data_IF_803003859691
#
_entry.id   IF_803003859691
#
_cell.length_a   1.000
_cell.length_b   1.000
_cell.length_c   1.000
_cell.angle_alpha   90.00
_cell.angle_beta   90.00
_cell.angle_gamma   90.00
#
_symmetry.space_group_name_H-M   'P 1'
#
loop_
_entity.id
_entity.type
_entity.pdbx_description
1 polymer ?
#
# COMPACT_ATOMS: atom_id res chain seq x y z
N UNK A 1 10.28 -27.33 -3.86
CA UNK A 1 11.14 -26.01 -3.94
C UNK A 1 11.80 -25.57 -5.35
N UNK A 2 11.74 -26.02 -5.90
CA UNK A 2 11.97 -26.29 -7.58
C UNK A 2 11.01 -24.67 -8.30
N UNK A 3 9.60 -25.25 -8.03
CA UNK A 3 8.79 -24.13 -8.87
C UNK A 3 9.31 -22.60 -7.90
N UNK A 4 9.43 -22.83 -6.64
CA UNK A 4 10.09 -21.38 -6.18
C UNK A 4 11.41 -20.88 -6.87
N UNK A 5 12.24 -21.66 -7.26
CA UNK A 5 13.32 -21.36 -7.82
C UNK A 5 13.64 -20.77 -9.18
N UNK A 6 12.40 -21.14 -10.13
CA UNK A 6 12.01 -21.19 -11.69
C UNK A 6 11.39 -19.47 -11.26
N UNK A 7 10.39 -19.49 -10.20
CA UNK A 7 9.53 -18.15 -10.03
C UNK A 7 10.67 -17.27 -9.88
N UNK A 8 11.77 -17.29 -9.02
CA UNK A 8 12.75 -16.11 -8.88
C UNK A 8 13.74 -16.32 -9.99
N UNK A 9 14.34 -17.16 -10.30
CA UNK A 9 14.78 -16.83 -11.95
C UNK A 9 13.91 -15.74 -12.77
N UNK A 10 12.71 -16.04 -12.70
CA UNK A 10 12.07 -14.92 -13.70
C UNK A 10 11.79 -13.90 -12.95
N UNK A 11 11.56 -13.50 -11.84
CA UNK A 11 11.73 -12.38 -10.98
C UNK A 11 12.76 -11.65 -10.96
N UNK A 12 14.34 -12.13 -10.67
CA UNK A 12 14.79 -11.01 -10.77
C UNK A 12 15.95 -11.00 -12.42
N UNK A 13 15.14 -11.55 -13.47
CA UNK A 13 15.78 -11.32 -14.39
C UNK A 13 16.90 -12.00 -14.91
N UNK A 14 16.45 -13.89 -14.78
CA UNK A 14 17.53 -14.43 -15.78
C UNK A 14 17.20 -14.71 -16.61
N UNK A 15 18.44 -14.50 -17.82
CA UNK A 15 18.44 -14.56 -19.34
C UNK A 15 17.83 -15.41 -20.05
N UNK A 16 16.83 -15.57 -20.68
CA UNK A 16 15.88 -17.10 -21.29
C UNK A 16 14.48 -16.97 -20.19
N UNK A 17 14.43 -16.68 -19.29
CA UNK A 17 13.36 -16.42 -18.46
C UNK A 17 12.17 -15.05 -18.62
N UNK A 18 10.63 -15.31 -18.32
CA UNK A 18 9.89 -13.91 -18.66
C UNK A 18 10.10 -12.91 -18.23
N UNK A 19 10.77 -12.65 -16.73
CA UNK A 19 10.94 -11.38 -16.44
C UNK A 19 12.25 -11.28 -17.07
N UNK A 20 13.44 -11.51 -17.53
CA UNK A 20 14.24 -10.89 -18.29
C UNK A 20 14.13 -10.23 -19.61
N UNK A 21 12.84 -10.33 -20.08
CA UNK A 21 12.55 -10.07 -21.20
C UNK A 21 11.31 -8.66 -20.86
N UNK A 22 10.87 -8.99 -19.39
CA UNK A 22 9.95 -7.17 -19.51
C UNK A 22 10.97 -7.07 -18.70
N UNK A 23 11.71 -6.85 -17.72
CA UNK A 23 12.52 -6.11 -17.06
C UNK A 23 14.26 -5.45 -17.81
N UNK A 24 14.69 -6.57 -18.55
CA UNK A 24 15.62 -5.46 -19.58
C UNK A 24 15.10 -4.85 -20.42
N UNK A 25 13.94 -5.45 -21.30
CA UNK A 25 13.21 -4.07 -22.12
C UNK A 25 12.87 -2.71 -21.86
N UNK A 26 12.94 -2.82 -20.27
CA UNK A 26 12.62 -0.83 -19.30
C UNK A 26 13.81 -0.69 -19.20
N UNK A 27 14.74 -1.14 -18.56
CA UNK A 27 16.14 -1.11 -18.86
C UNK A 27 16.89 -0.25 -19.63
N UNK A 28 16.98 -0.97 -20.18
CA UNK A 28 16.96 -0.76 -21.64
C UNK A 28 16.43 0.75 -22.54
N UNK A 29 14.63 0.38 -22.34
CA UNK A 29 14.04 1.70 -22.82
C UNK A 29 14.68 2.84 -21.80
N UNK A 30 15.13 2.86 -20.52
CA UNK A 30 15.30 3.89 -19.47
C UNK A 30 16.66 4.33 -20.18
N UNK A 31 17.85 3.38 -20.49
CA UNK A 31 18.88 3.74 -20.71
C UNK A 31 18.75 4.80 -22.18
N UNK A 32 18.34 4.55 -23.12
CA UNK A 32 17.37 5.42 -24.27
C UNK A 32 16.74 6.73 -24.05
N UNK A 33 16.16 6.78 -22.58
CA UNK A 33 15.74 7.96 -22.85
C UNK A 33 16.61 9.24 -22.31
N UNK A 34 16.53 10.29 -23.32
CA UNK A 34 16.58 11.52 -22.73
C UNK A 34 16.18 12.48 -21.71
N UNK A 35 14.65 12.21 -21.04
CA UNK A 35 14.14 13.35 -19.91
C UNK A 35 14.98 13.27 -19.49
N UNK A 36 14.79 14.81 -18.51
CA UNK A 36 15.27 14.91 -17.31
C UNK A 36 14.93 13.90 -16.22
N UNK A 37 15.82 13.12 -15.67
CA UNK A 37 15.90 12.34 -15.00
C UNK A 37 15.92 11.09 -15.09
N UNK A 38 16.27 10.72 -16.17
CA UNK A 38 16.34 8.85 -16.71
C UNK A 38 17.37 8.76 -16.38
N UNK A 39 18.70 9.22 -16.43
CA UNK A 39 19.63 8.74 -15.76
C UNK A 39 19.65 8.22 -14.12
N UNK A 40 18.69 9.23 -13.39
CA UNK A 40 18.69 8.92 -12.37
C UNK A 40 17.65 7.43 -12.32
N UNK A 41 16.63 7.50 -12.68
CA UNK A 41 16.15 6.06 -12.96
C UNK A 41 17.05 5.05 -13.77
N UNK A 42 17.47 5.12 -14.17
CA UNK A 42 18.57 4.22 -14.76
C UNK A 42 19.13 3.59 -13.25
N UNK A 43 19.84 4.40 -13.09
CA UNK A 43 20.55 4.26 -11.96
C UNK A 43 19.68 3.36 -10.84
N UNK A 44 18.73 3.74 -10.37
CA UNK A 44 17.85 3.49 -9.66
C UNK A 44 17.21 2.08 -9.99
N UNK A 45 17.01 1.77 -11.00
CA UNK A 45 16.67 0.22 -11.59
C UNK A 45 17.52 -0.57 -11.58
N UNK A 46 19.12 -0.47 -12.27
CA UNK A 46 20.04 -1.48 -12.16
C UNK A 46 20.52 -1.82 -10.57
N UNK A 47 20.63 -0.40 -9.55
CA UNK A 47 20.71 -1.32 -8.04
C UNK A 47 19.78 -2.28 -7.60
N UNK A 48 18.75 -1.52 -8.12
CA UNK A 48 16.95 -2.48 -7.83
C UNK A 48 17.65 -4.08 -8.24
N UNK A 49 18.08 -4.17 -9.45
CA UNK A 49 18.59 -5.54 -9.88
C UNK A 49 19.25 -6.57 -9.15
N UNK A 50 20.57 -5.69 -8.89
CA UNK A 50 21.41 -6.21 -6.95
C UNK A 50 20.26 -6.82 -6.33
N UNK A 51 19.28 -5.67 -5.56
CA UNK A 51 18.86 -5.72 -4.35
C UNK A 51 17.87 -6.58 -4.71
N UNK A 52 16.88 -6.81 -5.89
CA UNK A 52 15.90 -7.85 -5.73
C UNK A 52 16.73 -9.36 -5.83
N UNK A 53 18.10 -9.69 -6.52
CA UNK A 53 18.43 -10.77 -6.64
C UNK A 53 18.80 -11.44 -5.27
N UNK A 54 19.39 -10.19 -4.25
CA UNK A 54 20.10 -10.33 -3.22
C UNK A 54 18.60 -10.76 -2.14
N UNK A 55 17.37 -10.72 -1.81
CA UNK A 55 16.22 -10.49 -1.21
C UNK A 55 15.61 -11.86 -1.42
N UNK A 56 15.62 -12.15 -2.58
CA UNK A 56 15.03 -13.20 -3.31
C UNK A 56 15.74 -14.78 -3.10
N UNK A 57 17.27 -14.82 -3.54
CA UNK A 57 18.41 -15.61 -3.08
C UNK A 57 18.45 -15.65 -1.28
N UNK A 58 18.36 -14.29 -0.93
CA UNK A 58 18.32 -14.96 0.93
C UNK A 58 17.39 -15.52 1.25
N UNK A 59 16.08 -15.11 0.77
CA UNK A 59 14.77 -16.59 0.97
C UNK A 59 14.75 -17.53 0.70
N UNK A 60 15.48 -17.81 -0.61
CA UNK A 60 15.44 -19.25 -1.04
C UNK A 60 16.15 -20.10 -0.33
N UNK A 61 17.58 -19.29 0.07
CA UNK A 61 18.57 -20.57 0.96
C UNK A 61 18.29 -20.31 2.46
N UNK A 62 17.36 -19.30 2.87
CA UNK A 62 17.01 -19.40 4.01
C UNK A 62 16.11 -20.67 4.80
N UNK A 63 15.24 -20.41 3.76
CA UNK A 63 13.76 -21.30 3.82
C UNK A 63 14.38 -22.94 3.30
N UNK A 64 15.13 -23.17 2.14
CA UNK A 64 15.11 -24.73 1.50
C UNK A 64 16.67 -25.26 1.65
N UNK A 65 17.03 -24.48 1.98
CA UNK A 65 19.02 -24.94 2.45
C UNK A 65 19.77 -24.14 3.65
N UNK A 66 19.21 -24.02 4.01
CA UNK A 66 19.90 -22.97 5.20
C UNK A 66 19.69 -24.54 6.88
N UNK A 67 20.57 -23.66 7.83
CA UNK A 67 20.36 -24.98 8.75
C UNK A 67 18.61 -24.89 9.35
N UNK A 68 18.31 -25.98 9.53
CA UNK A 68 16.65 -25.88 10.07
C UNK A 68 16.42 -25.03 11.30
N UNK A 69 15.83 -24.75 11.25
CA UNK A 69 15.40 -24.08 12.67
C UNK A 69 13.88 -24.54 13.49
N UNK A 70 13.95 -25.52 13.18
CA UNK A 70 12.38 -26.38 13.48
C UNK A 70 12.31 -27.41 14.39
N UNK A 71 11.65 -27.48 15.13
CA UNK A 71 11.66 -28.79 16.81
C UNK A 71 11.12 -29.82 16.08
N UNK A 72 11.18 -30.90 16.25
CA UNK A 72 11.11 -32.05 15.76
C UNK A 72 10.14 -32.38 15.60
N UNK A 73 8.81 -32.33 16.72
CA UNK A 73 7.73 -32.08 16.52
C UNK A 73 6.82 -31.33 15.16
N UNK A 74 7.49 -30.26 15.05
CA UNK A 74 7.49 -29.74 13.73
C UNK A 74 7.38 -30.27 12.14
N UNK A 75 9.07 -31.01 12.38
CA UNK A 75 9.60 -31.57 11.46
C UNK A 75 8.90 -32.91 11.02
N UNK A 76 8.31 -34.00 11.74
CA UNK A 76 7.20 -34.79 11.67
C UNK A 76 6.13 -34.42 11.42
N UNK A 77 5.75 -33.26 10.82
CA UNK A 77 4.41 -32.94 10.02
C UNK A 77 4.67 -32.18 8.53
N UNK A 78 6.13 -32.19 8.52
CA UNK A 78 6.22 -31.75 7.51
C UNK A 78 5.89 -32.92 5.81
N UNK A 79 4.96 -32.29 5.14
CA UNK A 79 4.38 -33.14 4.22
C UNK A 79 4.33 -32.25 2.79
N UNK A 80 5.12 -33.04 2.01
CA UNK A 80 5.09 -32.05 0.28
C UNK A 80 3.14 -31.82 0.23
N UNK A 81 2.78 -30.44 -0.10
CA UNK A 81 1.85 -30.27 -0.64
C UNK A 81 0.90 -31.07 -1.63
N UNK A 82 -0.46 -30.99 -1.16
CA UNK A 82 -1.58 -32.23 -2.11
C UNK A 82 -1.44 -31.16 -3.90
N UNK A 83 -1.46 -32.85 -4.35
CA UNK A 83 -1.64 -32.33 -5.76
C UNK A 83 -2.10 -30.97 -6.20
N UNK A 84 -3.38 -30.31 -5.61
CA UNK A 84 -4.17 -29.47 -5.58
C UNK A 84 -3.38 -28.02 -5.93
N UNK A 85 -2.39 -28.12 -4.67
CA UNK A 85 -1.53 -27.23 -4.45
C UNK A 85 -0.43 -26.87 -5.87
N UNK A 86 0.23 -28.41 -5.60
CA UNK A 86 1.79 -28.59 -6.87
C UNK A 86 1.35 -27.97 -8.19
N UNK A 87 0.04 -28.74 -8.55
CA UNK A 87 -0.29 -28.92 -10.06
C UNK A 87 -0.11 -27.28 -10.60
N UNK A 88 -0.67 -26.23 -9.95
CA UNK A 88 -1.30 -25.08 -10.32
C UNK A 88 0.29 -24.30 -10.04
N UNK A 89 0.99 -24.65 -9.34
CA UNK A 89 2.36 -24.28 -9.31
C UNK A 89 3.37 -24.51 -10.16
N UNK A 90 3.11 -25.84 -10.95
CA UNK A 90 3.94 -25.99 -12.21
C UNK A 90 3.36 -25.29 -13.16
N UNK A 91 1.83 -25.34 -13.23
CA UNK A 91 1.23 -24.74 -14.57
C UNK A 91 1.39 -23.42 -14.93
N UNK A 92 1.62 -23.04 -13.56
CA UNK A 92 2.77 -21.45 -13.84
C UNK A 92 3.59 -21.37 -13.73
N UNK A 93 4.59 -22.15 -13.68
CA UNK A 93 6.32 -21.76 -13.69
C UNK A 93 6.92 -22.34 -15.03
N UNK A 94 5.60 -23.29 -16.29
CA UNK A 94 5.70 -23.26 -17.64
C UNK A 94 6.01 -21.76 -17.93
N UNK A 95 5.11 -21.17 -18.22
CA UNK A 95 4.72 -19.62 -18.55
C UNK A 95 5.56 -18.61 -18.58
N UNK A 96 6.03 -18.70 -16.92
CA UNK A 96 7.43 -18.28 -16.48
C UNK A 96 8.86 -18.07 -16.90
N UNK A 97 8.76 -19.75 -17.81
CA UNK A 97 10.25 -19.75 -18.71
C UNK A 97 9.74 -19.38 -19.80
N UNK A 98 8.97 -19.56 -20.88
CA UNK A 98 8.56 -19.66 -22.01
C UNK A 98 7.66 -17.89 -22.25
N UNK A 99 6.94 -17.91 -21.79
CA UNK A 99 6.05 -16.69 -22.68
C UNK A 99 6.98 -15.23 -22.78
N UNK A 100 8.21 -14.91 -22.26
CA UNK A 100 8.64 -13.82 -22.25
C UNK A 100 9.35 -14.01 -23.92
N UNK A 101 9.97 -14.92 -24.12
CA UNK A 101 11.04 -15.12 -25.09
C UNK A 101 9.62 -15.05 -26.25
N UNK A 102 8.64 -15.43 -26.61
CA UNK A 102 7.39 -15.62 -27.08
C UNK A 102 6.75 -14.01 -27.21
N UNK A 103 6.10 -13.88 -26.27
CA UNK A 103 5.55 -12.43 -26.34
C UNK A 103 6.07 -11.45 -26.49
N UNK A 104 7.66 -11.33 -26.16
CA UNK A 104 8.19 -9.90 -26.30
C UNK A 104 8.65 -9.42 -27.53
N UNK A 105 8.36 -9.86 -28.62
CA UNK A 105 8.48 -9.34 -30.17
C UNK A 105 7.32 -8.93 -30.51
N UNK A 106 5.79 -9.44 -30.28
CA UNK A 106 4.48 -8.85 -31.00
C UNK A 106 4.45 -8.26 -29.85
N UNK A 107 4.65 -8.04 -28.53
CA UNK A 107 3.87 -7.55 -27.86
C UNK A 107 4.85 -5.77 -27.83
N UNK A 108 6.35 -5.91 -27.85
CA UNK A 108 6.90 -4.61 -27.87
C UNK A 108 7.17 -4.00 -28.97
N UNK A 109 7.46 -4.59 -30.41
CA UNK A 109 7.66 -4.50 -31.90
C UNK A 109 6.69 -5.02 -32.78
N UNK A 110 5.63 -5.21 -32.43
CA UNK A 110 4.04 -6.07 -33.05
C UNK A 110 3.24 -4.93 -32.75
N UNK A 111 2.24 -5.31 -33.69
CA UNK A 111 0.91 -4.66 -33.78
C UNK A 111 -0.04 -4.42 -32.56
N UNK A 112 0.26 -5.30 -31.52
CA UNK A 112 -1.00 -5.60 -29.94
C UNK A 112 -0.81 -3.79 -29.46
N UNK A 113 -0.16 -3.22 -29.50
CA UNK A 113 -0.25 -1.66 -29.22
C UNK A 113 -0.45 -0.86 -29.74
N UNK A 114 -0.68 -0.92 -31.45
CA UNK A 114 -0.77 -0.26 -32.19
C UNK A 114 -2.23 0.48 -31.83
N UNK A 115 -2.29 2.07 -31.86
CA UNK A 115 -3.53 3.05 -31.64
C UNK A 115 -4.00 2.80 -30.31
N UNK A 116 -3.50 1.68 -29.59
CA UNK A 116 -3.80 1.66 -28.37
C UNK A 116 -3.16 3.06 -27.49
N UNK A 117 -1.66 2.77 -27.33
CA UNK A 117 -0.68 3.91 -26.98
C UNK A 117 -0.50 4.44 -28.03
N UNK A 118 -0.46 6.02 -27.58
CA UNK A 118 0.07 7.07 -28.20
C UNK A 118 1.42 7.84 -27.19
N UNK A 119 2.55 7.63 -27.97
CA UNK A 119 3.83 7.77 -27.94
C UNK A 119 4.46 9.09 -28.70
N UNK A 120 4.58 10.23 -27.87
CA UNK A 120 4.90 11.30 -28.87
C UNK A 120 6.71 10.46 -29.39
N UNK A 121 6.59 11.13 -31.08
CA UNK A 121 7.92 10.95 -31.78
C UNK A 121 9.11 11.35 -30.51
N UNK A 122 9.18 12.23 -30.14
CA UNK A 122 10.43 12.56 -29.44
C UNK A 122 11.07 12.07 -28.02
N UNK A 123 9.90 11.05 -27.56
CA UNK A 123 9.80 10.29 -27.07
C UNK A 123 10.02 8.54 -27.02
N UNK A 124 9.84 8.38 -28.44
CA UNK A 124 9.58 6.83 -28.81
C UNK A 124 11.28 6.02 -28.62
N UNK A 125 11.40 5.64 -27.29
CA UNK A 125 12.45 5.19 -26.90
C UNK A 125 12.32 3.48 -27.52
N UNK A 126 11.06 3.18 -28.10
CA UNK A 126 11.29 1.47 -28.00
C UNK A 126 10.90 1.51 -29.46
N UNK A 127 11.21 2.55 -30.56
CA UNK A 127 11.72 2.60 -32.03
C UNK A 127 13.10 1.95 -31.63
N UNK A 128 13.31 2.86 -31.07
CA UNK A 128 15.36 2.57 -30.92
C UNK A 128 15.56 1.70 -30.06
N UNK A 129 15.36 1.07 -29.60
CA UNK A 129 15.78 -0.34 -29.27
C UNK A 129 15.27 -1.44 -30.13
N UNK A 130 13.98 -0.89 -31.22
CA UNK A 130 13.39 -1.95 -32.00
C UNK A 130 14.72 -2.53 -33.23
N UNK A 131 15.59 -1.42 -32.99
CA UNK A 131 16.16 -1.19 -34.31
C UNK A 131 18.28 -1.98 -34.09
N UNK A 132 17.85 -2.38 -32.53
CA UNK A 132 18.98 -3.32 -32.13
C UNK A 132 18.61 -4.83 -31.91
N UNK A 133 17.17 -4.86 -31.50
CA UNK A 133 16.36 -6.13 -31.76
C UNK A 133 16.57 -7.05 -32.56
N UNK A 134 17.07 -8.38 -32.40
CA UNK A 134 17.48 -9.07 -33.30
C UNK A 134 16.56 -10.66 -32.77
N UNK A 135 15.61 -10.60 -32.00
CA UNK A 135 14.82 -11.38 -31.90
C UNK A 135 15.76 -11.79 -30.04
N UNK A 136 14.37 -12.83 -29.66
CA UNK A 136 14.05 -12.84 -28.23
C UNK A 136 15.16 -13.56 -28.18
N UNK A 137 16.44 -14.73 -29.14
CA UNK A 137 17.47 -15.30 -28.41
C UNK A 137 18.66 -14.89 -28.19
N UNK A 138 18.85 -13.91 -29.47
CA UNK A 138 19.98 -12.98 -29.54
C UNK A 138 19.48 -11.71 -28.39
N UNK A 139 18.75 -11.27 -27.80
CA UNK A 139 18.77 -10.72 -26.74
C UNK A 139 18.55 -10.95 -25.63
N UNK A 140 18.48 -12.17 -25.18
CA UNK A 140 18.88 -12.90 -24.16
C UNK A 140 20.38 -13.41 -23.88
N UNK A 141 21.06 -13.90 -24.85
CA UNK A 141 22.69 -13.69 -25.13
C UNK A 141 22.94 -12.35 -24.87
N UNK A 142 23.08 -11.41 -25.21
CA UNK A 142 23.21 -9.90 -25.36
C UNK A 142 23.05 -9.63 -23.78
N UNK A 143 21.84 -9.71 -23.24
CA UNK A 143 21.89 -9.50 -21.73
C UNK A 143 22.85 -10.79 -20.76
N UNK A 144 23.18 -11.63 -21.01
CA UNK A 144 24.21 -12.29 -19.96
C UNK A 144 25.59 -11.62 -20.08
N UNK A 145 25.79 -11.20 -20.99
CA UNK A 145 26.99 -10.37 -20.71
C UNK A 145 26.95 -8.45 -20.32
N UNK A 146 25.26 -8.29 -20.30
CA UNK A 146 24.79 -7.13 -19.62
C UNK A 146 25.62 -6.81 -18.02
N UNK A 147 25.77 -5.31 -17.53
CA UNK A 147 25.91 -5.00 -16.29
C UNK A 147 24.70 -5.60 -15.36
N UNK A 148 23.34 -5.81 -15.79
CA UNK A 148 22.32 -6.30 -15.03
C UNK A 148 22.75 -8.01 -14.69
N UNK A 149 22.87 -8.45 -15.36
CA UNK A 149 23.36 -9.95 -15.29
C UNK A 149 24.42 -10.34 -14.16
N UNK A 150 25.55 -9.56 -14.32
CA UNK A 150 26.82 -9.39 -13.47
C UNK A 150 26.26 -8.79 -11.76
N UNK A 151 25.46 -7.77 -11.75
CA UNK A 151 24.70 -7.78 -10.81
C UNK A 151 23.71 -9.18 -10.19
N UNK A 152 22.94 -9.43 -10.87
CA UNK A 152 22.20 -10.59 -10.60
C UNK A 152 23.10 -11.66 -9.55
N UNK A 153 24.18 -12.24 -10.14
CA UNK A 153 25.15 -12.76 -9.84
C UNK A 153 25.76 -12.15 -8.48
N UNK A 154 26.24 -11.18 -8.29
CA UNK A 154 26.33 -10.13 -7.25
C UNK A 154 25.52 -10.53 -5.91
N UNK A 155 24.77 -10.11 -6.58
CA UNK A 155 23.48 -10.14 -5.15
C UNK A 155 23.15 -11.68 -5.06
N UNK A 156 23.00 -13.01 -5.82
CA UNK A 156 23.33 -14.22 -5.67
C UNK A 156 24.26 -14.65 -5.04
N UNK A 157 25.94 -14.27 -5.03
CA UNK A 157 27.23 -14.79 -4.76
C UNK A 157 27.12 -14.20 -3.09
N UNK A 158 26.43 -12.49 -2.67
CA UNK A 158 26.42 -12.48 -1.80
C UNK A 158 25.21 -12.68 -0.88
N UNK A 159 24.31 -13.00 -0.92
CA UNK A 159 22.94 -13.90 -0.60
C UNK A 159 24.28 -15.22 -0.37
N UNK A 160 24.52 -15.96 -1.09
CA UNK A 160 24.96 -17.11 -0.59
C UNK A 160 25.85 -17.09 0.28
N UNK A 161 27.07 -16.40 -0.04
CA UNK A 161 28.16 -16.00 1.31
C UNK A 161 27.74 -15.35 2.39
N UNK A 162 26.92 -14.59 2.67
CA UNK A 162 26.29 -14.22 3.89
C UNK A 162 25.03 -15.16 4.52
N UNK A 163 24.42 -15.85 3.79
CA UNK A 163 23.27 -16.63 4.87
C UNK A 163 23.82 -18.00 4.47
N UNK A 164 24.63 -18.74 3.20
CA UNK A 164 25.75 -20.39 3.62
C UNK A 164 26.69 -20.46 4.38
N UNK A 165 27.69 -19.44 3.94
CA UNK A 165 28.91 -19.14 4.41
C UNK A 165 29.92 -19.05 5.30
N UNK A 166 29.00 -17.95 5.77
CA UNK A 166 29.13 -16.76 6.99
C UNK A 166 28.07 -16.11 7.60
N UNK A 167 26.89 -16.85 7.87
CA UNK A 167 25.89 -16.51 8.91
C UNK A 167 25.93 -15.69 10.21
N UNK A 168 26.99 -15.24 10.62
CA UNK A 168 27.63 -14.34 11.68
C UNK A 168 27.22 -13.36 11.21
N UNK A 169 27.57 -12.18 9.87
CA UNK A 169 28.11 -11.59 8.99
C UNK A 169 26.67 -10.54 8.94
N UNK A 170 25.35 -11.05 8.46
CA UNK A 170 24.72 -10.30 9.20
C UNK A 170 24.35 -9.81 10.32
N UNK A 171 24.41 -10.42 11.07
CA UNK A 171 23.85 -9.76 12.36
C UNK A 171 25.29 -8.72 12.87
N UNK A 172 26.29 -9.09 12.93
CA UNK A 172 27.42 -7.75 12.74
C UNK A 172 27.20 -6.55 11.84
N UNK A 173 26.88 -7.22 10.82
CA UNK A 173 26.58 -5.39 10.08
C UNK A 173 25.65 -4.88 10.69
N UNK A 174 24.20 -5.77 10.94
CA UNK A 174 23.46 -5.09 11.54
C UNK A 174 23.41 -4.32 12.88
N UNK A 175 24.76 -4.33 13.92
CA UNK A 175 24.77 -3.65 14.84
C UNK A 175 25.64 -2.75 14.40
N UNK A 176 26.19 -2.60 13.08
CA UNK A 176 27.44 -1.40 12.87
C UNK A 176 26.22 -0.17 12.57
N UNK A 177 25.36 -0.83 11.58
CA UNK A 177 24.48 0.51 11.00
C UNK A 177 22.64 -0.07 11.39
N UNK A 178 22.69 0.01 13.13
CA UNK A 178 21.62 -0.06 13.83
C UNK A 178 20.34 0.92 13.43
N UNK A 179 21.00 2.24 12.96
CA UNK A 179 19.96 3.22 13.20
C UNK A 179 19.30 3.13 11.45
N UNK A 180 19.78 2.75 10.31
CA UNK A 180 19.71 2.51 9.13
C UNK A 180 18.79 0.96 8.98
N UNK A 181 19.28 0.00 10.11
CA UNK A 181 18.66 -0.77 9.84
C UNK A 181 16.99 -0.89 10.47
N UNK A 182 16.90 -0.41 11.74
CA UNK A 182 15.56 0.19 12.17
C UNK A 182 14.30 1.05 11.39
N UNK A 183 15.46 1.96 10.62
CA UNK A 183 14.20 2.62 9.51
C UNK A 183 13.95 1.71 8.40
N UNK A 184 14.86 0.46 8.05
CA UNK A 184 14.07 0.29 6.70
C UNK A 184 13.24 -1.15 7.47
N UNK A 185 13.63 -1.54 8.40
CA UNK A 185 12.43 -2.78 9.17
C UNK A 185 11.10 -2.33 9.59
N UNK A 186 11.44 -0.85 9.72
CA UNK A 186 9.82 -0.25 10.13
C UNK A 186 9.90 0.74 8.82
N UNK A 187 9.60 -0.20 7.80
CA UNK A 187 9.54 0.15 6.14
C UNK A 187 9.35 1.87 5.88
N UNK A 188 10.00 2.65 6.83
CA UNK A 188 10.62 4.02 6.27
C UNK A 188 9.56 4.61 7.09
N UNK A 189 9.24 4.21 8.46
CA UNK A 189 8.51 4.49 9.50
C UNK A 189 7.06 5.28 8.61
N UNK A 190 6.54 4.71 7.26
CA UNK A 190 5.71 4.86 6.59
C UNK A 190 3.68 4.69 7.38
N UNK A 191 4.00 3.11 8.07
CA UNK A 191 2.75 2.80 8.39
C UNK A 191 2.55 3.77 9.91
N UNK A 192 4.04 3.88 10.69
CA UNK A 192 3.75 4.92 11.49
C UNK A 192 3.25 6.08 11.90
N UNK A 193 3.59 6.78 10.56
CA UNK A 193 3.13 8.70 10.36
C UNK A 193 1.52 8.06 9.81
N UNK A 194 1.69 6.94 8.60
CA UNK A 194 0.11 7.05 8.43
C UNK A 194 -1.03 6.61 9.47
N UNK A 195 -0.43 6.28 10.54
CA UNK A 195 -1.19 6.02 11.52
C UNK A 195 -1.12 6.78 12.47
N UNK A 196 -0.77 7.51 12.55
CA UNK A 196 -0.47 9.17 13.45
C UNK A 196 -1.16 10.08 12.93
N UNK A 197 -1.06 10.04 11.57
CA UNK A 197 -1.57 11.60 11.07
C UNK A 197 -2.66 11.29 10.37
N UNK A 198 -3.74 10.28 10.21
CA UNK A 198 -3.98 9.94 9.17
C UNK A 198 -5.28 8.90 9.89
N UNK A 199 -5.27 8.28 10.60
CA UNK A 199 -5.80 7.30 11.15
C UNK A 199 -6.29 7.64 12.88
N UNK A 200 -5.42 8.36 13.46
CA UNK A 200 -5.35 8.97 15.07
C UNK A 200 -5.63 10.35 14.53
N UNK A 201 -5.43 11.35 13.72
CA UNK A 201 -6.28 12.78 13.80
C UNK A 201 -7.60 12.69 13.15
N UNK A 202 -8.18 11.24 12.08
CA UNK A 202 -9.54 11.27 11.59
C UNK A 202 -10.08 10.75 12.77
N UNK A 203 -9.87 9.88 13.80
CA UNK A 203 -10.56 9.65 15.07
C UNK A 203 -10.43 11.26 16.25
N UNK A 204 -9.71 11.41 16.33
CA UNK A 204 -9.91 12.68 17.36
C UNK A 204 -10.88 13.59 16.37
N UNK A 205 -10.50 13.92 14.98
CA UNK A 205 -11.72 15.18 14.51
C UNK A 205 -12.75 14.35 15.15
N UNK A 206 -13.49 13.20 14.82
CA UNK A 206 -14.40 12.29 14.70
C UNK A 206 -14.70 12.39 16.16
N UNK A 207 -14.06 12.33 16.82
CA UNK A 207 -14.29 12.47 18.68
C UNK A 207 -15.08 13.81 18.95
N UNK A 208 -13.94 14.95 18.34
CA UNK A 208 -14.60 16.40 18.69
C UNK A 208 -15.51 16.59 18.11
N UNK A 209 -15.92 16.32 16.56
CA UNK A 209 -17.28 16.76 16.21
C UNK A 209 -18.46 15.68 17.28
N UNK A 210 -18.03 14.83 17.55
CA UNK A 210 -18.94 13.99 18.26
C UNK A 210 -19.23 14.38 20.03
N UNK A 211 -18.32 14.96 20.55
CA UNK A 211 -18.81 15.92 21.72
C UNK A 211 -18.54 16.94 22.00
N UNK A 212 -18.48 17.94 20.94
CA UNK A 212 -18.68 19.56 21.13
C UNK A 212 -20.03 19.58 20.30
N UNK A 213 -19.73 19.06 18.86
CA UNK A 213 -21.13 19.04 18.43
C UNK A 213 -22.20 18.66 18.41
N UNK A 214 -22.53 17.20 18.01
CA UNK A 214 -23.29 16.57 18.68
C UNK A 214 -24.39 16.76 19.65
N UNK A 215 -23.14 16.06 20.96
CA UNK A 215 -23.52 15.39 22.64
C UNK A 215 -23.65 17.04 23.35
N UNK A 216 -22.89 17.75 22.38
CA UNK A 216 -22.95 19.57 23.22
C UNK A 216 -23.84 20.30 22.92
N UNK A 217 -23.11 20.42 21.44
CA UNK A 217 -24.66 22.20 20.38
C UNK A 217 -26.12 21.46 20.76
N UNK A 218 -25.96 20.19 19.77
CA UNK A 218 -27.29 19.68 19.55
C UNK A 218 -28.31 19.44 20.42
N UNK A 219 -27.74 17.80 21.37
CA UNK A 219 -28.37 17.69 22.42
C UNK A 219 -28.16 18.05 23.45
N UNK A 220 -27.11 18.98 24.01
CA UNK A 220 -27.10 19.95 25.34
C UNK A 220 -27.68 20.87 25.00
N UNK A 221 -27.44 21.97 24.19
CA UNK A 221 -28.40 23.25 23.79
C UNK A 221 -29.20 23.55 23.30
N UNK A 222 -29.37 22.71 22.13
CA UNK A 222 -30.68 22.71 21.31
C UNK A 222 -31.92 22.25 21.93
N UNK A 223 -31.79 20.71 22.30
CA UNK A 223 -32.43 19.86 22.81
C UNK A 223 -32.85 20.25 23.95
N UNK A 224 -32.08 19.60 25.24
CA UNK A 224 -32.00 19.44 26.61
C UNK A 224 -32.42 20.94 26.84
N UNK A 225 -31.85 22.02 25.94
CA UNK A 225 -31.79 23.51 26.65
C UNK A 225 -33.15 24.08 26.16
N UNK A 226 -33.67 23.86 25.27
CA UNK A 226 -35.54 23.83 25.10
C UNK A 226 -36.33 23.34 25.81
N UNK A 227 -35.59 22.02 26.85
CA UNK A 227 -37.09 21.27 27.34
C UNK A 227 -36.86 21.82 28.88
N UNK A 228 -35.45 22.42 29.09
CA UNK A 228 -35.29 22.83 30.29
C UNK A 228 -36.08 24.29 30.08
N UNK A 229 -35.68 25.34 29.13
CA UNK A 229 -36.53 26.09 29.21
C UNK A 229 -38.05 26.39 29.31
N UNK A 230 -38.49 25.70 28.59
CA UNK A 230 -40.25 25.39 28.71
C UNK A 230 -40.28 24.78 29.89
N UNK A 231 -39.83 23.90 30.61
CA UNK A 231 -39.93 23.54 32.18
C UNK A 231 -39.85 24.52 33.23
N UNK A 232 -38.90 25.44 32.95
CA UNK A 232 -38.67 26.85 33.75
C UNK A 232 -39.78 27.51 33.78
N UNK A 233 -40.00 27.71 32.52
CA UNK A 233 -41.64 28.44 32.35
C UNK A 233 -42.67 28.29 33.07
N UNK A 234 -42.72 26.50 32.85
CA UNK A 234 -43.84 26.08 33.33
C UNK A 234 -44.02 26.33 34.92
N UNK A 235 -42.95 25.39 35.48
CA UNK A 235 -42.52 26.10 36.87
C UNK A 235 -42.98 27.39 37.68
N UNK A 236 -42.66 28.24 36.37
CA UNK A 236 -42.81 29.81 37.30
C UNK A 236 -44.67 29.89 36.98
N UNK A 237 -45.07 29.55 35.55
CA UNK A 237 -46.57 29.74 35.56
C UNK A 237 -47.35 28.92 36.34
N UNK A 238 -46.86 28.46 37.19
CA UNK A 238 -47.66 27.39 38.25
C UNK A 238 -47.93 28.06 39.22
N UNK A 239 -46.83 28.89 39.82
CA UNK A 239 -46.62 29.55 41.13
C UNK A 239 -47.44 30.70 40.72
N UNK A 240 -48.38 31.04 39.71
CA UNK A 240 -49.54 32.30 39.70
C UNK A 240 -50.43 31.88 40.16
N UNK A 241 -51.08 30.28 40.15
CA UNK A 241 -52.13 29.67 40.72
C UNK A 241 -51.83 29.27 42.30
N UNK A 242 -52.42 30.25 43.11
CA UNK A 242 -51.94 30.47 44.00
C UNK A 242 -53.51 29.54 44.88
N UNK A 243 -53.87 28.83 44.65
CA UNK A 243 -55.06 28.18 45.29
C UNK A 243 -56.19 29.11 45.48
N UNK A 244 -56.07 30.54 46.52
CA UNK A 244 -56.67 31.35 47.12
C UNK A 244 -57.71 32.22 46.16
N UNK A 245 -59.16 31.83 46.46
CA UNK A 245 -60.73 32.18 45.91
C UNK A 245 -60.31 34.34 45.43
N UNK A 246 -59.59 34.70 46.36
CA UNK A 246 -59.86 36.17 46.27
C UNK A 246 -58.65 36.12 44.69
N UNK A 247 -57.76 35.39 44.42
CA UNK A 247 -56.73 35.82 43.43
C UNK A 247 -57.31 35.40 42.23
N UNK A 248 -58.09 34.46 42.08
CA UNK A 248 -58.71 34.44 40.91
C UNK A 248 -60.13 35.26 40.75
N UNK A 249 -61.01 35.44 41.67
CA UNK A 249 -61.49 36.61 41.52
C UNK A 249 -60.80 38.01 40.80
N UNK A 250 -59.99 38.89 41.67
CA UNK A 250 -59.63 39.36 40.98
C UNK A 250 -58.70 39.48 39.38
N UNK A 251 -58.35 38.30 39.34
CA UNK A 251 -57.94 38.08 37.99
C UNK A 251 -58.45 38.08 37.20
N UNK A 252 -59.97 37.90 37.04
CA UNK A 252 -60.71 37.48 36.37
C UNK A 252 -61.89 39.27 36.30
N UNK A 253 -61.91 39.88 36.75
CA UNK A 253 -62.19 41.19 37.01
C UNK A 253 -61.27 41.97 36.10
N UNK A 254 -60.04 41.68 36.38
CA UNK A 254 -59.37 42.63 36.36
C UNK A 254 -59.08 42.04 34.14
N UNK A 255 -59.70 40.85 34.05
CA UNK A 255 -59.13 40.15 32.82
C UNK A 255 -60.77 40.73 31.93
N UNK A 256 -61.86 40.79 32.73
CA UNK A 256 -63.23 41.36 32.08
C UNK A 256 -62.32 42.83 31.67
N UNK A 257 -62.20 43.36 32.51
CA UNK A 257 -61.81 45.21 32.58
C UNK A 257 -60.85 45.14 31.77
N UNK A 258 -59.99 44.13 30.90
CA UNK A 258 -59.39 44.34 29.66
C UNK A 258 -59.89 44.31 28.58
N UNK A 259 -60.85 43.11 28.84
CA UNK A 259 -61.61 42.43 27.83
C UNK A 259 -62.69 43.89 26.61
N UNK A 260 -63.26 44.14 28.24
CA UNK A 260 -64.33 45.42 27.84
C UNK A 260 -63.61 46.66 27.05
N UNK A 261 -62.33 46.68 28.08
CA UNK A 261 -61.89 47.86 27.10
C UNK A 261 -60.94 47.99 25.85
N UNK A 262 -60.50 46.77 25.46
CA UNK A 262 -59.98 46.43 24.26
C UNK A 262 -61.32 46.28 23.35
N UNK A 263 -62.00 45.82 23.22
CA UNK A 263 -63.84 45.53 23.04
C UNK A 263 -64.35 46.89 22.87
N UNK A 264 -64.32 47.70 23.71
CA UNK A 264 -64.82 49.83 23.30
C UNK A 264 -63.59 50.08 22.58
N UNK A 265 -62.15 49.76 22.68
CA UNK A 265 -61.65 50.91 22.48
C UNK A 265 -61.48 50.48 20.96
N UNK A 266 -61.61 48.97 20.46
CA UNK A 266 -61.78 48.46 18.96
C UNK A 266 -62.57 48.89 17.91
#
# INVERSE_FOLDING_TARGET
>A
WITFLLGTLALIGTPGFAGFYSKDSILEAVHYSTIPGAGFAYFAVIIGVFVTSFYSFRLYFLVFHGKERMDHHTKEHLHETPAVVTVPLILLAIPSVVIGAMAIEPLLFGDVFKGIIAVAPAHDVLKQLGEHFHGAFNFALHGVTGLPFILVLAGFGSAFYLYMVKPELPGLIQQKVTVLYDIMVRKYLFDEIYQLVFMRGSQSLGKVMWKYGDAGLIDGLMVNGTARLVGWFAAITRQVQTGYLYTYAFAMIIGLLILLTWFVAR
#
